data_IF_667256272078
#
_entry.id   IF_667256272078
#
_cell.length_a   1.000
_cell.length_b   1.000
_cell.length_c   1.000
_cell.angle_alpha   90.00
_cell.angle_beta   90.00
_cell.angle_gamma   90.00
#
_symmetry.space_group_name_H-M   'P 1'
#
loop_
_entity.id
_entity.type
_entity.pdbx_description
1 polymer ?
#
# COMPACT_ATOMS: atom_id res chain seq x y z
N UNK A 1 20.99 -9.01 28.34
CA UNK A 1 20.50 -9.69 27.64
C UNK A 1 19.43 -9.03 26.80
N UNK A 2 19.79 -8.88 25.36
CA UNK A 2 18.91 -8.60 24.36
C UNK A 2 17.35 -9.22 24.33
N UNK A 3 16.85 -8.30 24.23
CA UNK A 3 15.18 -8.25 24.32
C UNK A 3 15.36 -8.03 22.33
N UNK A 4 13.84 -9.03 21.87
CA UNK A 4 13.34 -8.28 20.82
C UNK A 4 12.73 -6.65 20.32
N UNK A 5 13.27 -6.19 19.32
CA UNK A 5 12.59 -5.31 18.97
C UNK A 5 12.00 -4.81 17.70
N UNK A 6 11.56 -4.05 17.25
CA UNK A 6 10.69 -3.52 15.88
C UNK A 6 11.86 -2.88 15.42
N UNK A 7 12.22 -3.48 14.18
CA UNK A 7 13.14 -2.82 13.02
C UNK A 7 12.01 -1.85 12.64
N UNK A 8 12.73 -1.70 10.93
CA UNK A 8 12.07 -0.94 10.44
C UNK A 8 10.93 -2.22 9.22
N UNK A 9 9.65 -1.20 9.04
CA UNK A 9 8.79 -1.73 8.70
C UNK A 9 7.63 -1.15 8.34
N UNK A 10 7.04 -1.39 7.12
CA UNK A 10 6.18 -1.22 6.06
C UNK A 10 4.83 -2.16 5.55
N UNK A 11 3.86 -1.94 4.98
CA UNK A 11 3.06 -2.32 4.68
C UNK A 11 1.86 -1.59 3.66
N UNK A 12 1.11 -2.66 2.96
CA UNK A 12 0.91 -1.79 1.96
C UNK A 12 0.01 -3.47 1.12
N UNK A 13 -0.77 -2.72 -0.23
CA UNK A 13 -1.40 -3.58 -1.40
C UNK A 13 -0.13 -3.48 -2.53
N UNK A 14 0.34 -4.78 -2.79
CA UNK A 14 0.82 -4.99 -4.04
C UNK A 14 0.04 -5.48 -5.20
N UNK A 15 1.11 -5.58 -6.42
CA UNK A 15 -0.05 -6.04 -7.31
C UNK A 15 -1.09 -5.86 -7.98
N UNK A 16 -1.39 -4.09 -7.69
CA UNK A 16 -3.20 -3.84 -8.13
C UNK A 16 -3.05 -3.94 -9.99
N UNK A 17 -3.20 -4.46 -10.76
CA UNK A 17 -3.63 -4.03 -11.73
C UNK A 17 -4.49 -3.61 -12.16
N UNK A 18 -4.32 -2.23 -12.79
CA UNK A 18 -4.98 -1.03 -13.31
C UNK A 18 -4.86 -0.50 -14.89
N UNK A 19 -6.00 -1.08 -15.54
CA UNK A 19 -6.00 -0.52 -17.29
C UNK A 19 -6.83 0.50 -17.11
N UNK A 20 -6.02 1.89 -17.69
CA UNK A 20 -6.93 3.10 -17.81
C UNK A 20 -7.37 2.94 -19.48
N UNK A 21 -8.08 3.54 -19.92
CA UNK A 21 -8.55 3.56 -20.90
C UNK A 21 -8.94 5.93 -21.06
N UNK A 22 -8.31 6.22 -22.32
CA UNK A 22 -8.64 7.76 -22.48
C UNK A 22 -9.20 8.19 -24.26
N UNK A 23 -10.27 8.37 -24.17
CA UNK A 23 -10.52 8.78 -25.07
C UNK A 23 -11.35 10.03 -25.73
N UNK A 24 -9.79 10.48 -26.13
CA UNK A 24 -9.79 12.23 -26.53
C UNK A 24 -10.07 12.72 -28.00
N UNK A 25 -9.70 11.79 -28.75
CA UNK A 25 -9.52 11.70 -30.48
C UNK A 25 -9.73 10.40 -31.32
N UNK A 26 -9.45 10.39 -32.80
CA UNK A 26 -9.83 9.32 -33.25
C UNK A 26 -9.41 8.38 -32.88
N UNK A 27 -8.04 8.34 -32.25
CA UNK A 27 -7.70 6.65 -31.80
C UNK A 27 -8.10 6.77 -30.40
N UNK A 28 -8.09 5.55 -29.46
CA UNK A 28 -8.50 4.86 -28.43
C UNK A 28 -6.47 4.99 -27.46
N UNK A 29 -6.60 5.58 -26.49
CA UNK A 29 -5.37 5.56 -26.08
C UNK A 29 -5.40 4.70 -24.52
N UNK A 30 -4.30 3.25 -24.20
CA UNK A 30 -4.15 2.49 -23.11
C UNK A 30 -2.97 2.96 -22.57
N UNK A 31 -3.36 2.88 -21.25
CA UNK A 31 -2.07 2.38 -20.32
C UNK A 31 -2.69 1.38 -19.00
N UNK A 32 -1.51 0.47 -19.09
CA UNK A 32 -1.77 -0.62 -18.44
C UNK A 32 -0.62 -0.68 -17.60
N UNK A 33 -0.66 -0.80 -15.87
CA UNK A 33 0.08 -0.76 -14.46
C UNK A 33 -0.01 -1.68 -13.99
N UNK A 34 1.04 -2.10 -12.76
CA UNK A 34 0.71 -3.42 -11.81
C UNK A 34 1.18 -2.20 -11.32
N UNK A 35 0.79 -2.04 -9.91
CA UNK A 35 1.19 -0.83 -8.84
C UNK A 35 1.09 -1.54 -7.47
N UNK A 36 2.19 -1.57 -6.84
CA UNK A 36 2.62 -1.70 -5.76
C UNK A 36 2.67 -0.28 -4.69
N UNK A 37 1.85 -0.44 -3.48
CA UNK A 37 2.05 0.87 -2.59
C UNK A 37 2.63 0.34 -1.32
N UNK A 38 3.52 1.12 -0.42
CA UNK A 38 3.86 0.64 0.71
C UNK A 38 3.82 2.09 1.65
N UNK A 39 3.26 1.97 2.94
CA UNK A 39 3.22 2.78 3.87
C UNK A 39 4.47 2.52 5.22
N UNK A 40 5.40 3.85 5.34
CA UNK A 40 5.74 3.29 6.13
C UNK A 40 5.70 4.54 7.43
N UNK A 41 5.90 4.65 8.64
CA UNK A 41 5.47 4.93 10.15
C UNK A 41 5.37 4.28 11.16
N UNK A 42 4.23 5.20 12.36
CA UNK A 42 4.53 4.53 13.57
C UNK A 42 3.32 4.03 13.66
N UNK A 43 4.23 2.58 13.33
CA UNK A 43 2.96 1.06 13.77
C UNK A 43 3.56 0.02 14.65
N UNK A 44 3.81 1.00 15.97
CA UNK A 44 4.92 0.26 17.19
C UNK A 44 3.39 -0.30 17.55
N UNK A 45 2.38 0.42 17.90
CA UNK A 45 0.68 -0.11 18.42
C UNK A 45 0.43 -1.55 17.52
N UNK A 46 0.01 -1.70 16.78
CA UNK A 46 -0.33 -2.59 15.58
C UNK A 46 1.08 -3.65 15.81
N UNK A 47 2.12 -3.93 15.88
CA UNK A 47 3.07 -4.80 15.89
C UNK A 47 3.19 -5.02 17.17
N UNK A 48 3.05 -4.06 18.38
CA UNK A 48 3.04 -4.60 20.06
C UNK A 48 1.99 -4.67 20.46
N UNK A 49 0.94 -4.33 20.56
CA UNK A 49 -0.41 -4.85 20.81
C UNK A 49 -1.60 -5.24 20.07
N UNK A 50 -1.32 -4.87 18.78
CA UNK A 50 -2.86 -5.12 17.75
C UNK A 50 -3.74 -3.86 17.71
N UNK A 51 -3.19 -2.59 18.18
CA UNK A 51 -3.72 -1.15 17.69
C UNK A 51 -3.98 -1.09 16.73
N UNK A 52 -4.89 -0.88 15.73
CA UNK A 52 -5.02 -0.43 14.02
C UNK A 52 -5.70 0.86 13.98
N UNK A 53 -5.69 1.82 15.07
CA UNK A 53 -6.07 3.14 14.74
C UNK A 53 -5.13 3.84 14.10
N UNK A 54 -4.32 3.28 13.83
CA UNK A 54 -2.82 4.48 12.32
C UNK A 54 -2.88 3.49 11.46
N UNK A 55 -3.58 2.58 11.35
CA UNK A 55 -3.32 1.82 9.91
C UNK A 55 -4.70 1.66 8.90
N UNK A 56 -3.74 2.37 7.93
CA UNK A 56 -5.06 2.94 6.97
C UNK A 56 -4.76 1.14 6.30
N UNK A 57 -6.38 0.53 5.64
CA UNK A 57 -6.54 -1.02 5.64
C UNK A 57 -5.66 -0.68 3.83
N UNK A 58 -5.28 -1.73 3.26
CA UNK A 58 -4.83 -2.16 2.03
C UNK A 58 -5.52 -2.07 1.25
N UNK A 59 -7.22 -1.96 1.81
CA UNK A 59 -8.32 -1.59 0.87
C UNK A 59 -8.44 -0.21 0.25
N UNK A 60 -8.46 0.40 0.99
CA UNK A 60 -8.66 2.22 1.14
C UNK A 60 -7.12 2.39 0.30
N UNK A 61 -5.40 1.59 0.20
CA UNK A 61 -5.17 2.36 -0.69
C UNK A 61 -4.88 1.80 -1.92
N UNK A 62 -6.26 0.90 -2.22
CA UNK A 62 -6.01 0.53 -3.25
C UNK A 62 -7.20 1.80 -3.87
#
# INVERSE_FOLDING_TARGET
MGGIVLGDNQYGKAETHVVRLSRSGAQDNIKDLTVSVALAGDFAATHLTGDNSLVLTTDTQK
#
